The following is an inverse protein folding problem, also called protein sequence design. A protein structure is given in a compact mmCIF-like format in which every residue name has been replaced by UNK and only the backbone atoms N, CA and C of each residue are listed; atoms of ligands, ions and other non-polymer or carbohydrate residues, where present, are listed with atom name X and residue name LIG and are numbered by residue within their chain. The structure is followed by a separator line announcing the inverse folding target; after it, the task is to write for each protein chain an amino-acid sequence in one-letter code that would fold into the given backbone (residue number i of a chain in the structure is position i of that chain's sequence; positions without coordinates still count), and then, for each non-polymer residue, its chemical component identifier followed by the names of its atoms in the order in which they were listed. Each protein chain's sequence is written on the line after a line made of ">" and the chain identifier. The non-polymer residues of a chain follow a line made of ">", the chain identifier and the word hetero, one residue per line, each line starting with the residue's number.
data_IF_859987519285
#
_entry.id   IF_859987519285
#
_cell.length_a   1.000
_cell.length_b   1.000
_cell.length_c   1.000
_cell.angle_alpha   90.00
_cell.angle_beta   90.00
_cell.angle_gamma   90.00
#
_symmetry.space_group_name_H-M   'P 1'
#
loop_
_entity.id
_entity.type
_entity.pdbx_description
1 polymer ?
#
# COMPACT_ATOMS: atom_id res chain seq x y z
N UNK A 1 -8.19 -6.87 15.74
CA UNK A 1 -8.11 -7.02 16.74
C UNK A 1 -7.63 -8.32 17.72
N UNK A 2 -8.33 -9.53 17.01
CA UNK A 2 -8.37 -10.74 17.86
C UNK A 2 -6.74 -10.90 17.68
N UNK A 3 -5.99 -11.20 17.03
CA UNK A 3 -4.32 -11.25 17.21
C UNK A 3 -4.06 -11.12 18.10
N UNK A 4 -4.01 -9.80 18.30
CA UNK A 4 -3.31 -8.84 19.29
C UNK A 4 -3.51 -9.21 20.61
N UNK A 5 -4.60 -9.07 20.75
CA UNK A 5 -5.33 -9.95 22.40
C UNK A 5 -4.88 -11.11 22.71
N UNK A 6 -5.12 -12.13 21.47
CA UNK A 6 -4.78 -13.16 21.70
C UNK A 6 -2.86 -13.53 22.11
N UNK A 7 -2.04 -12.51 21.07
CA UNK A 7 -0.67 -12.34 21.28
C UNK A 7 -0.15 -11.27 23.06
N UNK A 8 -1.12 -10.98 23.38
CA UNK A 8 -1.18 -9.88 24.28
C UNK A 8 -0.35 -8.87 24.07
N UNK A 9 -0.49 -8.38 23.26
CA UNK A 9 0.01 -7.24 22.90
C UNK A 9 -1.17 -6.06 23.35
N UNK A 10 -0.77 -5.58 24.58
CA UNK A 10 -2.01 -4.70 25.10
C UNK A 10 -1.38 -3.03 25.33
N UNK A 11 -0.32 -3.07 25.33
CA UNK A 11 0.67 -1.90 24.93
C UNK A 11 1.03 -1.26 23.99
N UNK A 12 1.74 0.02 23.73
CA UNK A 12 2.71 0.37 22.38
C UNK A 12 3.65 0.07 22.86
N UNK A 13 4.27 -0.34 24.31
CA UNK A 13 5.25 -0.95 24.68
C UNK A 13 5.55 -2.30 24.24
N UNK A 14 4.29 -3.52 24.28
CA UNK A 14 4.26 -4.45 23.59
C UNK A 14 4.80 -4.73 22.69
N UNK A 15 3.94 -3.83 21.25
CA UNK A 15 3.97 -3.98 20.27
C UNK A 15 5.17 -3.41 19.71
N UNK A 16 5.90 -2.39 20.34
CA UNK A 16 7.45 -2.19 19.61
C UNK A 16 8.42 -3.27 20.39
N UNK A 17 8.17 -3.66 21.11
CA UNK A 17 8.91 -5.27 21.50
C UNK A 17 8.88 -6.32 20.83
N UNK A 18 7.66 -6.57 20.27
CA UNK A 18 7.37 -7.59 19.69
C UNK A 18 8.34 -7.43 18.01
N UNK A 19 7.62 -5.95 17.49
CA UNK A 19 8.81 -6.01 16.31
C UNK A 19 10.32 -5.82 16.47
N UNK A 20 10.66 -5.38 17.66
CA UNK A 20 12.19 -5.11 18.12
C UNK A 20 12.48 -6.49 17.75
N UNK A 21 11.74 -7.82 18.79
CA UNK A 21 12.03 -9.13 18.48
C UNK A 21 12.15 -9.67 17.39
N UNK A 22 10.72 -9.50 16.10
CA UNK A 22 11.04 -10.00 14.93
C UNK A 22 11.83 -9.39 13.80
N UNK A 23 12.42 -8.24 14.39
CA UNK A 23 13.74 -7.64 13.87
C UNK A 23 15.19 -8.30 13.82
N UNK A 24 15.26 -8.93 15.17
CA UNK A 24 16.05 -9.82 15.92
C UNK A 24 15.73 -11.01 15.35
N UNK A 25 14.36 -11.66 14.35
CA UNK A 25 14.65 -13.16 14.86
C UNK A 25 14.98 -13.56 13.12
N UNK A 26 15.99 -14.68 13.13
CA UNK A 26 16.75 -15.48 12.61
C UNK A 26 15.97 -16.05 11.22
N UNK A 27 14.33 -16.11 11.40
CA UNK A 27 13.34 -16.52 10.86
C UNK A 27 13.13 -15.53 9.88
N UNK A 28 12.92 -14.25 10.42
CA UNK A 28 12.24 -13.03 9.79
C UNK A 28 13.31 -12.71 9.01
N UNK A 29 14.41 -13.16 8.71
CA UNK A 29 15.51 -12.78 8.22
C UNK A 29 15.83 -13.17 6.97
N UNK A 30 16.86 -13.18 6.11
CA UNK A 30 17.39 -13.68 4.97
C UNK A 30 18.88 -13.50 5.24
N UNK A 31 19.52 -14.66 4.89
CA UNK A 31 21.21 -14.58 5.49
C UNK A 31 21.85 -13.49 4.19
N UNK A 32 22.58 -12.71 4.20
CA UNK A 32 23.07 -11.44 3.51
C UNK A 32 24.24 -12.44 2.39
N UNK A 33 23.60 -13.07 1.86
CA UNK A 33 24.49 -13.91 0.61
C UNK A 33 23.82 -13.91 -0.36
N UNK A 34 24.24 -13.43 -2.14
CA UNK A 34 23.69 -13.18 -3.15
C UNK A 34 22.91 -14.08 -3.43
N UNK A 35 22.71 -15.19 -3.10
CA UNK A 35 22.03 -16.01 -3.50
C UNK A 35 20.38 -15.70 -2.92
N UNK A 36 20.27 -15.42 -1.68
CA UNK A 36 19.13 -14.76 -1.32
C UNK A 36 18.67 -13.67 -2.01
N UNK A 37 19.23 -12.59 -2.77
CA UNK A 37 18.36 -11.95 -3.74
C UNK A 37 17.58 -12.57 -4.62
N UNK A 38 17.67 -13.59 -5.33
CA UNK A 38 17.28 -14.39 -5.98
C UNK A 38 15.69 -15.00 -5.18
N UNK A 39 16.16 -15.35 -4.11
CA UNK A 39 15.00 -15.96 -3.43
C UNK A 39 14.30 -15.30 -2.69
N UNK A 40 14.09 -14.15 -2.63
CA UNK A 40 13.38 -12.64 -2.17
C UNK A 40 12.64 -12.12 -3.52
N UNK A 41 13.36 -12.23 -4.68
CA UNK A 41 12.45 -11.94 -5.54
C UNK A 41 11.56 -13.17 -5.79
N UNK A 42 11.67 -14.08 -5.86
CA UNK A 42 10.71 -15.26 -5.85
C UNK A 42 9.64 -15.37 -5.04
N UNK A 43 10.01 -15.13 -3.89
CA UNK A 43 9.18 -15.30 -2.30
C UNK A 43 7.71 -13.98 -2.00
N UNK A 44 8.37 -12.75 -3.20
CA UNK A 44 7.13 -11.96 -3.26
C UNK A 44 6.73 -12.74 -4.67
N UNK A 45 7.29 -13.03 -5.60
CA UNK A 45 6.48 -13.73 -6.59
C UNK A 45 5.37 -14.97 -6.46
N UNK A 46 6.05 -15.69 -5.38
CA UNK A 46 4.88 -16.13 -4.80
C UNK A 46 4.00 -15.73 -3.67
N UNK A 47 4.35 -14.63 -3.06
CA UNK A 47 3.06 -13.65 -2.15
C UNK A 47 2.18 -13.36 -3.38
N UNK A 48 2.60 -12.31 -4.25
CA UNK A 48 1.33 -11.98 -5.39
C UNK A 48 0.58 -13.07 -5.72
N UNK A 49 1.05 -14.80 -6.48
CA UNK A 49 0.38 -15.41 -6.94
C UNK A 49 -0.77 -16.06 -5.88
N UNK A 50 0.04 -16.41 -4.66
CA UNK A 50 -1.08 -16.71 -3.20
C UNK A 50 -2.30 -15.50 -3.79
N UNK A 51 -2.00 -14.46 -3.45
CA UNK A 51 -3.45 -13.46 -3.42
C UNK A 51 -3.94 -13.11 -4.68
N UNK A 52 -3.31 -13.48 -5.83
CA UNK A 52 -3.87 -13.15 -6.93
C UNK A 52 -4.95 -14.25 -7.62
N UNK A 53 -4.80 -15.43 -6.84
CA UNK A 53 -5.50 -16.78 -7.26
C UNK A 53 -7.03 -15.95 -6.54
N UNK A 54 -7.14 -15.48 -5.60
CA UNK A 54 -8.10 -15.21 -4.34
C UNK A 54 -8.81 -14.25 -4.96
N UNK A 55 -8.65 -12.99 -5.54
CA UNK A 55 -8.75 -11.47 -6.13
C UNK A 55 -10.43 -11.90 -6.89
N UNK A 56 -10.69 -13.24 -7.63
CA UNK A 56 -12.29 -13.05 -7.78
C UNK A 56 -13.03 -13.16 -7.17
N UNK A 57 -13.13 -12.91 -6.29
CA UNK A 57 -13.71 -13.57 -4.91
C UNK A 57 -14.21 -11.61 -4.88
N UNK A 58 -13.34 -10.59 -4.65
CA UNK A 58 -13.31 -8.96 -4.57
C UNK A 58 -13.31 -8.45 -5.57
N UNK A 59 -13.11 -8.90 -6.88
CA UNK A 59 -12.92 -8.14 -8.33
C UNK A 59 -13.65 -8.47 -9.08
N UNK A 60 -14.32 -7.67 -9.59
CA UNK A 60 -15.23 -8.33 -10.97
C UNK A 60 -13.89 -8.74 -11.87
N UNK A 61 -14.54 -9.02 -13.36
CA UNK A 61 -13.42 -9.71 -14.07
C UNK A 61 -13.20 -8.26 -15.19
N UNK A 62 -14.26 -7.42 -14.97
CA UNK A 62 -13.65 -5.88 -15.36
C UNK A 62 -12.23 -5.54 -15.02
N UNK A 63 -12.32 -5.60 -13.69
CA UNK A 63 -11.14 -5.22 -13.02
C UNK A 63 -10.03 -5.91 -12.75
N UNK A 64 -9.91 -6.94 -13.41
CA UNK A 64 -8.12 -7.91 -13.85
C UNK A 64 -7.92 -7.20 -14.72
N UNK A 65 -6.19 -7.03 -13.91
CA UNK A 65 -5.02 -6.47 -15.11
C UNK A 65 -5.14 -7.58 -15.96
N UNK A 66 -4.93 -7.59 -17.29
CA UNK A 66 -4.50 -8.05 -18.12
C UNK A 66 -3.13 -8.64 -18.72
N UNK A 67 -2.05 -8.24 -17.95
CA UNK A 67 -0.88 -8.87 -17.83
C UNK A 67 -0.26 -9.42 -16.11
N UNK A 68 0.25 -9.53 -15.96
CA UNK A 68 1.21 -9.81 -14.58
C UNK A 68 2.25 -9.03 -14.03
N UNK A 69 1.89 -8.87 -12.85
CA UNK A 69 3.42 -7.54 -12.42
C UNK A 69 4.64 -8.74 -12.12
N UNK A 70 5.75 -8.15 -12.99
CA UNK A 70 6.96 -8.48 -12.92
C UNK A 70 7.44 -8.09 -11.42
N UNK A 71 8.70 -9.26 -11.23
CA UNK A 71 9.25 -8.20 -9.68
C UNK A 71 10.92 -8.80 -9.70
N UNK A 72 11.36 -7.24 -9.93
CA UNK A 72 12.52 -7.36 -10.38
C UNK A 72 13.98 -6.72 -8.72
N UNK A 73 15.15 -6.58 -8.80
CA UNK A 73 15.94 -6.13 -8.13
C UNK A 73 16.01 -4.48 -8.95
N UNK A 74 15.86 -3.38 -7.75
CA UNK A 74 16.23 -1.93 -8.54
C UNK A 74 17.89 -2.23 -9.08
N UNK A 75 17.78 -1.51 -10.76
CA UNK A 75 19.19 -2.04 -10.91
C UNK A 75 20.69 -0.83 -9.89
N UNK A 76 21.51 -1.97 -9.73
CA UNK A 76 22.69 -1.67 -8.96
C UNK A 76 23.21 -0.01 -8.97
N UNK A 77 23.30 0.70 -10.26
CA UNK A 77 23.66 1.79 -10.07
C UNK A 77 22.38 3.16 -9.50
N UNK A 78 20.83 2.15 -9.06
CA UNK A 78 20.20 2.90 -8.54
C UNK A 78 20.16 3.02 -7.17
N UNK A 79 20.63 1.44 -6.36
CA UNK A 79 19.77 1.21 -5.29
C UNK A 79 20.62 1.72 -3.96
N UNK A 80 21.72 2.67 -4.41
CA UNK A 80 22.12 3.50 -3.05
C UNK A 80 21.02 4.93 -2.88
N UNK A 81 20.31 5.46 -3.62
CA UNK A 81 19.81 6.40 -3.53
C UNK A 81 18.07 6.23 -3.70
N UNK A 82 17.80 4.76 -3.48
CA UNK A 82 15.94 4.78 -4.29
C UNK A 82 16.00 4.02 -2.97
N UNK A 83 14.29 4.28 -2.65
CA UNK A 83 13.38 3.92 -1.63
C UNK A 83 13.71 2.11 -1.11
N UNK A 84 13.41 1.55 -0.80
CA UNK A 84 13.29 -0.02 -0.37
C UNK A 84 12.46 -0.42 -1.40
N UNK A 85 11.62 -0.09 -2.17
CA UNK A 85 10.21 -0.70 -3.15
C UNK A 85 10.00 0.79 -3.72
N UNK A 86 9.41 -0.12 -5.13
CA UNK A 86 8.39 1.03 -6.15
C UNK A 86 7.87 -0.22 -7.25
N UNK A 87 6.67 0.29 -7.45
CA UNK A 87 6.11 -0.10 -8.72
C UNK A 87 6.42 1.13 -9.83
N UNK A 88 6.72 0.54 -10.87
CA UNK A 88 6.78 1.31 -12.15
C UNK A 88 5.49 0.28 -13.24
N UNK A 89 4.76 1.49 -14.06
CA UNK A 89 3.59 1.05 -14.86
C UNK A 89 4.49 0.30 -16.57
N UNK A 90 3.52 -1.02 -16.88
CA UNK A 90 4.07 -1.05 -18.21
C UNK A 90 4.11 -0.02 -19.39
N UNK A 91 5.03 -0.19 -20.35
CA UNK A 91 4.65 0.70 -21.41
C UNK A 91 3.43 1.16 -21.99
N UNK A 92 2.89 1.43 -22.69
CA UNK A 92 1.90 1.33 -23.71
C UNK A 92 1.93 0.46 -25.07
N UNK A 93 3.32 0.53 -25.58
CA UNK A 93 3.85 -0.32 -26.69
C UNK A 93 3.83 -1.74 -26.10
N UNK A 94 4.09 -2.59 -25.03
CA UNK A 94 4.09 -3.54 -24.76
C UNK A 94 5.78 -3.90 -24.41
N UNK A 95 6.48 -3.47 -24.84
CA UNK A 95 8.03 -3.86 -24.53
C UNK A 95 8.32 -3.81 -22.97
N UNK A 96 7.94 -2.73 -22.12
CA UNK A 96 7.98 -2.93 -21.12
C UNK A 96 7.27 -3.35 -19.84
N UNK A 97 7.14 -4.43 -19.25
CA UNK A 97 5.62 -5.14 -18.39
C UNK A 97 5.90 -3.90 -16.87
N UNK A 98 5.01 -4.16 -16.47
CA UNK A 98 4.65 -3.58 -14.99
C UNK A 98 5.63 -3.91 -14.07
N UNK A 99 6.25 -3.40 -13.41
CA UNK A 99 7.42 -3.88 -12.65
C UNK A 99 7.48 -3.53 -11.37
N UNK A 100 7.53 -4.45 -10.35
CA UNK A 100 7.35 -4.11 -8.78
C UNK A 100 8.83 -4.10 -8.34
N UNK A 101 9.68 -2.59 -8.25
CA UNK A 101 11.00 -2.99 -8.06
C UNK A 101 11.27 -3.14 -6.46
N UNK A 102 12.23 -4.05 -6.03
CA UNK A 102 12.85 -4.24 -4.54
C UNK A 102 14.26 -3.66 -4.39
N UNK A 103 14.96 -2.93 -3.61
CA UNK A 103 15.92 -2.71 -3.12
C UNK A 103 16.84 -4.16 -2.07
N UNK A 104 17.48 -4.46 -3.11
CA UNK A 104 18.43 -5.43 -2.36
C UNK A 104 19.77 -5.06 -2.29
N UNK A 105 19.95 -3.81 -2.13
CA UNK A 105 21.49 -3.54 -1.80
C UNK A 105 22.23 -4.19 -0.54
N UNK A 106 21.11 -4.27 0.43
CA UNK A 106 21.58 -4.80 1.35
C UNK A 106 20.38 -6.03 2.29
N UNK A 107 20.27 -7.14 2.33
CA UNK A 107 19.74 -7.80 2.30
C UNK A 107 19.19 -7.99 3.52
N UNK A 108 19.73 -7.52 4.79
CA UNK A 108 19.03 -7.41 6.32
C UNK A 108 18.36 -6.39 5.91
N UNK A 109 18.22 -5.32 5.08
CA UNK A 109 16.75 -4.96 4.91
C UNK A 109 15.48 -5.32 4.66
N UNK A 110 15.97 -6.38 4.01
CA UNK A 110 13.93 -6.81 3.64
C UNK A 110 14.23 -7.97 4.88
N UNK A 111 13.07 -7.90 5.38
CA UNK A 111 12.75 -8.74 6.27
C UNK A 111 11.11 -9.25 6.28
N UNK A 112 11.13 -10.64 6.15
CA UNK A 112 9.84 -11.36 6.07
C UNK A 112 8.53 -11.15 5.97
N UNK A 113 8.24 -10.75 7.68
CA UNK A 113 7.00 -10.16 8.32
C UNK A 113 6.62 -8.93 7.48
N UNK A 114 7.57 -7.87 7.17
CA UNK A 114 6.89 -6.90 5.74
C UNK A 114 6.48 -7.22 4.96
N UNK A 115 6.98 -8.42 3.74
CA UNK A 115 6.94 -8.38 2.53
C UNK A 115 5.83 -8.67 2.13
N UNK A 116 4.30 -9.19 2.57
CA UNK A 116 3.04 -9.45 2.27
C UNK A 116 2.73 -8.02 2.27
N UNK A 117 2.73 -7.04 2.90
CA UNK A 117 1.80 -5.76 3.33
C UNK A 117 2.97 -5.24 2.00
N UNK A 118 3.84 -5.14 1.94
CA UNK A 118 4.48 -4.45 0.50
C UNK A 118 4.19 -4.97 -0.57
N UNK A 119 3.88 -6.52 -0.60
CA UNK A 119 3.55 -6.49 -1.80
C UNK A 119 1.91 -6.49 -2.70
N UNK A 120 1.11 -6.45 -1.52
CA UNK A 120 -0.11 -6.41 -1.44
C UNK A 120 -0.36 -4.62 -2.19
N UNK A 121 0.72 -3.61 -1.84
CA UNK A 121 0.94 -2.42 -1.93
C UNK A 121 1.11 -2.20 -3.43
N UNK A 122 2.46 -2.63 -3.39
CA UNK A 122 3.49 -1.89 -5.14
C UNK A 122 2.86 -3.12 -6.30
N UNK A 123 1.84 -3.91 -5.57
CA UNK A 123 1.51 -5.33 -6.70
C UNK A 123 -0.14 -5.30 -6.63
N UNK A 124 -0.57 -6.61 -6.43
CA UNK A 124 -1.77 -6.97 -6.34
C UNK A 124 -2.09 -7.11 -5.21
N UNK A 125 -3.21 -6.47 -4.63
CA UNK A 125 -4.23 -5.63 -5.69
C UNK A 125 -4.08 -3.95 -5.46
N UNK A 126 -2.68 -3.90 -4.86
CA UNK A 126 -2.33 -2.34 -4.83
C UNK A 126 -1.95 -1.58 -6.79
N UNK A 127 -0.68 -1.05 -6.21
CA UNK A 127 -0.18 0.02 -7.77
C UNK A 127 -0.23 -0.99 -9.33
N UNK A 128 -0.08 -2.25 -9.43
CA UNK A 128 -0.09 -3.12 -10.32
C UNK A 128 -1.17 -2.91 -10.61
N UNK A 129 -2.42 -3.11 -9.65
CA UNK A 129 -3.51 -3.99 -9.99
C UNK A 129 -4.35 -1.91 -10.65
N UNK A 130 -4.28 -1.24 -10.48
CA UNK A 130 -5.08 -0.37 -10.39
C UNK A 130 -4.46 0.20 -11.62
N UNK A 131 -3.55 0.78 -11.56
CA UNK A 131 -2.66 1.43 -12.75
C UNK A 131 -2.45 0.49 -13.84
N UNK A 132 -3.08 -0.54 -14.24
CA UNK A 132 -2.79 -1.49 -15.17
C UNK A 132 -4.45 -1.77 -15.63
N UNK A 133 -4.96 -1.42 -14.81
CA UNK A 133 -6.89 -1.17 -14.92
C UNK A 133 -7.14 0.01 -15.65
N UNK A 134 -6.55 1.03 -14.95
CA UNK A 134 -6.59 2.53 -15.87
C UNK A 134 -5.40 2.58 -17.27
N UNK A 135 -4.64 1.97 -17.29
CA UNK A 135 -4.02 1.46 -18.56
C UNK A 135 -4.94 1.50 -19.78
N UNK A 136 -5.96 0.22 -19.32
CA UNK A 136 -6.72 -0.31 -20.70
C UNK A 136 -7.65 0.19 -20.79
N UNK A 137 -8.47 1.50 -19.89
CA UNK A 137 -9.44 2.21 -20.19
C UNK A 137 -9.70 2.72 -21.39
N UNK A 138 -9.92 2.08 -22.28
CA UNK A 138 -9.68 2.75 -23.71
C UNK A 138 -11.04 4.16 -24.55
N UNK A 139 -12.18 3.85 -23.28
CA UNK A 139 -13.27 4.74 -23.17
C UNK A 139 -12.52 6.05 -22.70
N UNK A 140 -11.54 6.42 -21.69
CA UNK A 140 -11.32 7.26 -21.29
C UNK A 140 -10.06 8.10 -22.42
N UNK A 141 -10.21 9.50 -22.50
CA UNK A 141 -9.08 10.24 -22.89
C UNK A 141 -7.44 9.77 -22.83
N UNK A 142 -6.43 9.97 -23.40
CA UNK A 142 -5.28 9.32 -22.93
C UNK A 142 -4.44 9.87 -21.38
N UNK A 143 -4.86 10.90 -21.33
CA UNK A 143 -4.68 11.74 -20.67
C UNK A 143 -5.00 10.74 -18.86
N UNK A 144 -6.10 10.67 -18.86
CA UNK A 144 -6.98 10.04 -17.56
C UNK A 144 -6.33 8.93 -17.46
N UNK A 145 -6.11 7.99 -18.38
CA UNK A 145 -5.19 6.70 -18.60
C UNK A 145 -3.62 6.76 -17.19
N UNK A 146 -3.01 7.98 -17.57
CA UNK A 146 -1.55 7.99 -16.87
C UNK A 146 -1.53 9.28 -16.06
N UNK A 147 -2.37 10.12 -15.94
CA UNK A 147 -2.46 11.44 -14.88
C UNK A 147 -2.41 10.38 -13.44
N UNK A 148 -1.31 11.07 -12.82
CA UNK A 148 -1.59 10.65 -11.44
C UNK A 148 -2.29 11.00 -10.65
N UNK A 149 -3.02 10.77 -9.79
CA UNK A 149 -3.90 11.86 -8.12
C UNK A 149 -3.02 10.97 -7.15
N UNK A 150 -2.37 11.25 -6.28
CA UNK A 150 -1.19 11.00 -5.45
C UNK A 150 -2.02 10.36 -4.32
N UNK A 151 -3.10 11.17 -3.83
CA UNK A 151 -3.98 10.79 -2.60
C UNK A 151 -4.86 9.44 -2.97
N UNK A 152 -5.73 9.34 -4.80
CA UNK A 152 -5.94 8.46 -4.83
C UNK A 152 -5.19 7.10 -5.01
N UNK A 153 -3.93 7.27 -5.87
CA UNK A 153 -3.02 6.30 -6.12
C UNK A 153 -2.62 5.44 -4.72
N UNK A 154 -1.91 6.71 -3.78
CA UNK A 154 -1.47 6.33 -2.75
C UNK A 154 -2.44 5.21 -1.77
N UNK A 155 -3.79 6.40 -1.85
CA UNK A 155 -5.05 5.99 -0.42
C UNK A 155 -5.63 4.48 -0.96
N UNK A 156 -5.41 4.14 -2.80
CA UNK A 156 -5.95 2.73 -3.03
C UNK A 156 -5.29 1.66 -2.49
N UNK A 157 -3.90 1.67 -2.50
CA UNK A 157 -2.75 1.07 -2.17
C UNK A 157 -2.46 0.29 -0.60
N UNK A 158 -3.09 1.39 0.42
CA UNK A 158 -2.98 1.80 1.77
C UNK A 158 -4.62 0.77 1.94
N UNK A 159 -5.18 1.31 1.25
CA UNK A 159 -6.82 0.53 1.26
C UNK A 159 -6.81 -1.02 1.23
N UNK A 160 -6.41 -1.49 -0.18
CA UNK A 160 -6.14 -2.61 -0.49
C UNK A 160 -5.13 -3.67 0.82
N UNK A 161 -3.83 -2.98 1.70
CA UNK A 161 -3.32 -3.75 2.45
C UNK A 161 -4.45 -3.80 3.51
N UNK A 162 -5.30 -3.13 3.88
CA UNK A 162 -6.34 -3.07 4.85
C UNK A 162 -7.19 -3.95 4.28
N UNK A 163 -7.92 -3.94 3.51
CA UNK A 163 -8.31 -5.13 2.53
C UNK A 163 -8.05 -6.38 2.32
N UNK A 164 -6.75 -6.60 2.43
CA UNK A 164 -5.64 -7.86 3.04
C UNK A 164 -5.90 -8.54 3.99
N UNK A 165 -5.86 -7.68 5.35
CA UNK A 165 -6.05 -7.68 6.47
C UNK A 165 -7.37 -8.34 6.98
N UNK A 166 -8.46 -7.34 6.52
CA UNK A 166 -9.53 -8.00 6.82
C UNK A 166 -9.93 -8.93 6.42
N UNK A 167 -9.79 -9.73 5.00
CA UNK A 167 -10.19 -10.92 4.17
C UNK A 167 -9.16 -11.74 4.28
N UNK A 168 -8.01 -11.76 5.53
CA UNK A 168 -7.45 -12.75 6.47
C UNK A 168 -6.00 -13.50 5.15
N UNK A 169 -5.45 -12.10 4.19
CA UNK A 169 -4.78 -12.72 3.53
C UNK A 169 -2.88 -12.69 4.49
N UNK A 170 -3.30 -12.05 5.13
CA UNK A 170 -2.25 -12.14 6.11
C UNK A 170 -2.26 -13.26 7.45
N UNK A 171 -1.94 -14.41 7.02
CA UNK A 171 -2.07 -15.99 7.62
C UNK A 171 -1.33 -16.29 8.77
N UNK A 172 0.11 -15.40 8.57
CA UNK A 172 0.92 -15.26 10.13
C UNK A 172 0.45 -14.34 10.96
N UNK A 173 0.71 -14.57 12.11
CA UNK A 173 0.77 -12.96 13.11
C UNK A 173 1.76 -12.64 12.64
N UNK A 174 2.97 -12.88 12.36
CA UNK A 174 4.35 -12.65 11.75
C UNK A 174 3.90 -11.00 10.61
N UNK A 175 3.09 -11.60 10.00
CA UNK A 175 2.57 -10.76 8.61
C UNK A 175 1.32 -9.73 8.70
N UNK A 176 0.69 -10.13 9.36
CA UNK A 176 0.01 -9.30 10.04
C UNK A 176 -0.11 -8.04 11.47
N UNK A 177 1.43 -8.30 11.84
CA UNK A 177 2.10 -7.22 12.75
C UNK A 177 3.10 -6.21 11.89
N UNK A 178 3.44 -6.72 10.79
CA UNK A 178 3.87 -6.12 9.84
C UNK A 178 3.44 -5.23 9.00
N UNK A 179 2.06 -5.65 8.74
CA UNK A 179 0.94 -4.83 8.46
C UNK A 179 0.99 -4.05 9.14
N UNK A 180 0.52 -4.32 10.61
CA UNK A 180 0.30 -3.08 11.78
C UNK A 180 1.36 -2.06 11.67
N UNK A 181 2.29 -2.70 11.63
CA UNK A 181 3.45 -1.57 11.60
C UNK A 181 3.91 -0.93 10.35
N UNK A 182 3.30 -1.37 9.47
CA UNK A 182 3.60 -0.19 7.98
C UNK A 182 2.11 0.94 8.07
N UNK A 183 1.02 0.64 8.41
CA UNK A 183 0.05 1.32 8.96
C UNK A 183 0.28 2.49 9.64
N UNK A 184 0.94 1.87 10.74
CA UNK A 184 1.23 3.03 12.10
C UNK A 184 2.25 4.12 11.53
N UNK A 185 3.37 3.90 10.48
CA UNK A 185 4.21 4.26 9.74
C UNK A 185 3.16 5.41 9.11
N UNK A 186 2.15 5.55 8.36
CA UNK A 186 1.78 6.11 7.12
C UNK A 186 0.53 6.45 8.33
N UNK A 187 0.58 6.56 9.51
CA UNK A 187 -0.10 7.65 10.35
C UNK A 187 0.60 8.49 10.89
N UNK A 188 1.65 8.20 11.62
CA UNK A 188 2.69 9.22 11.64
C UNK A 188 3.41 10.09 10.68
N UNK A 189 2.83 9.99 9.37
CA UNK A 189 3.14 10.66 8.12
C UNK A 189 2.27 11.72 8.22
N UNK A 190 1.03 11.55 8.43
CA UNK A 190 0.03 12.64 8.84
C UNK A 190 0.42 13.67 9.82
N UNK A 191 1.01 13.46 11.23
CA UNK A 191 1.24 14.17 12.00
C UNK A 191 2.62 14.89 11.86
N UNK A 192 3.32 14.09 11.19
CA UNK A 192 4.67 14.85 10.82
C UNK A 192 4.59 16.07 9.70
N UNK A 193 4.05 15.48 8.60
CA UNK A 193 4.08 16.62 7.52
C UNK A 193 3.26 17.50 8.18
N UNK A 194 2.55 17.95 8.67
CA UNK A 194 1.66 18.93 9.33
C UNK A 194 2.31 19.66 10.68
N UNK A 195 2.93 18.68 11.20
CA UNK A 195 4.00 19.10 11.91
C UNK A 195 5.08 19.98 11.85
N UNK A 196 5.81 19.36 10.44
CA UNK A 196 6.68 20.24 10.08
C UNK A 196 5.73 21.88 9.63
N UNK A 197 4.96 21.37 8.27
CA UNK A 197 4.56 22.54 7.83
C UNK A 197 3.26 23.51 8.11
N UNK A 198 2.83 23.51 9.69
CA UNK A 198 1.65 23.76 9.46
C UNK A 198 1.69 24.44 11.43
N UNK A 199 2.39 23.14 12.19
CA UNK A 199 3.01 23.28 13.33
C UNK A 199 4.56 23.81 13.75
N UNK A 200 5.20 24.12 12.62
CA UNK A 200 6.43 24.76 12.27
C UNK A 200 7.63 23.54 13.32
N UNK A 201 7.36 22.81 13.32
CA UNK A 201 8.33 21.44 13.81
C UNK A 201 9.96 21.51 13.19
N UNK A 202 10.84 21.65 13.79
CA UNK A 202 11.94 21.79 13.73
C UNK A 202 12.25 20.15 12.74
N UNK A 203 13.71 20.31 12.19
CA UNK A 203 13.85 18.73 11.54
C UNK A 203 14.12 18.15 13.16
N UNK A 204 14.64 17.90 14.00
CA UNK A 204 15.29 17.46 15.08
C UNK A 204 13.43 16.86 15.97
N UNK A 205 12.75 17.70 15.75
CA UNK A 205 11.16 17.73 16.59
C UNK A 205 10.40 16.36 15.90
N UNK A 206 10.79 16.41 14.42
CA UNK A 206 9.98 15.57 13.34
C UNK A 206 11.10 13.98 13.54
N UNK A 207 12.37 14.20 14.19
CA UNK A 207 12.89 13.19 13.96
C UNK A 207 12.33 12.44 15.21
N UNK A 208 12.85 12.98 15.84
CA UNK A 208 12.68 12.79 17.73
C UNK A 208 10.90 11.91 17.66
N UNK A 209 9.84 12.61 17.15
CA UNK A 209 8.43 11.99 16.65
C UNK A 209 8.33 10.71 16.23
N UNK A 210 8.89 10.85 14.97
CA UNK A 210 9.32 9.67 14.98
C UNK A 210 9.74 8.37 15.37
N UNK A 211 10.82 8.15 16.09
CA UNK A 211 11.82 7.79 17.09
C UNK A 211 10.99 7.21 18.23
N UNK A 212 9.99 8.51 18.71
CA UNK A 212 8.88 7.96 19.82
C UNK A 212 7.73 7.17 19.23
N UNK A 213 7.69 7.04 17.92
CA UNK A 213 6.01 6.78 17.33
C UNK A 213 6.37 5.72 16.22
N UNK A 214 7.26 5.10 16.69
CA UNK A 214 7.62 4.21 15.15
C UNK A 214 8.62 3.25 15.29
N UNK A 215 8.55 1.94 14.93
CA UNK A 215 9.59 0.76 15.42
C UNK A 215 10.84 1.23 13.89
N UNK A 216 10.99 2.23 13.04
CA UNK A 216 11.88 1.99 11.94
C UNK A 216 12.65 3.19 12.96
N UNK A 217 14.02 2.67 11.61
CA UNK A 217 16.13 2.84 11.92
C UNK A 217 15.98 4.24 12.03
N UNK A 218 16.75 4.79 13.29
CA UNK A 218 17.32 6.19 12.71
C UNK A 218 17.62 6.78 11.81
N UNK A 219 18.10 6.07 10.74
CA UNK A 219 18.82 6.22 9.37
C UNK A 219 17.53 6.56 8.45
N UNK A 220 16.79 5.33 8.36
CA UNK A 220 15.64 5.39 7.68
C UNK A 220 14.66 6.86 7.79
N UNK A 221 14.27 6.86 9.05
CA UNK A 221 13.47 8.46 9.74
C UNK A 221 14.57 9.56 9.60
N UNK A 222 15.59 9.80 9.30
CA UNK A 222 16.11 11.02 8.91
C UNK A 222 15.66 11.08 7.46
N UNK A 223 15.98 9.85 6.81
CA UNK A 223 15.49 10.59 4.75
C UNK A 223 14.08 10.56 5.00
N UNK A 224 13.22 10.06 5.85
CA UNK A 224 11.78 10.16 5.27
C UNK A 224 11.79 11.40 5.51
N UNK A 225 12.05 11.92 6.86
CA UNK A 225 11.82 13.14 7.48
C UNK A 225 12.20 14.13 6.53
N UNK A 226 13.35 14.31 6.00
CA UNK A 226 14.09 14.93 5.12
C UNK A 226 13.34 15.43 3.93
N UNK A 227 12.57 13.84 3.26
CA UNK A 227 11.98 13.70 2.21
C UNK A 227 10.82 14.73 2.22
N UNK A 228 10.24 14.80 3.70
CA UNK A 228 8.86 15.44 4.08
C UNK A 228 9.28 17.21 3.78
N UNK A 229 10.42 17.67 4.00
CA UNK A 229 10.99 19.06 4.19
C UNK A 229 11.01 19.84 2.58
N UNK A 230 10.77 18.77 1.73
CA UNK A 230 10.81 19.21 0.15
C UNK A 230 10.22 18.89 -0.26
N UNK A 231 9.38 18.31 -0.37
CA UNK A 231 7.55 17.41 -0.83
C UNK A 231 6.48 17.87 0.46
N UNK A 232 6.40 18.74 0.49
CA UNK A 232 4.74 19.09 1.21
C UNK A 232 3.63 18.63 0.88
N UNK A 233 2.44 18.21 1.95
CA UNK A 233 1.35 17.08 1.66
C UNK A 233 1.31 15.85 0.95
N UNK A 234 2.45 15.51 0.39
CA UNK A 234 3.33 14.34 -0.06
C UNK A 234 2.88 13.13 0.87
N UNK A 235 3.12 13.32 1.73
CA UNK A 235 3.36 12.07 3.14
C UNK A 235 1.90 11.90 3.41
N UNK A 236 0.80 12.87 3.85
CA UNK A 236 -0.53 13.00 3.94
C UNK A 236 -1.34 12.36 3.13
N UNK A 237 -0.60 12.20 1.63
CA UNK A 237 -2.08 12.01 0.55
C UNK A 237 -1.88 10.66 1.03
N UNK A 238 -0.88 9.71 1.02
CA UNK A 238 -1.67 8.19 1.47
C UNK A 238 -2.91 7.47 2.38
N UNK A 239 -2.33 8.39 3.89
CA UNK A 239 -4.01 7.98 4.96
C UNK A 239 -4.86 8.50 4.54
N UNK A 240 -5.06 10.04 3.96
CA UNK A 240 -5.87 10.70 3.58
C UNK A 240 -6.66 10.06 2.65
N UNK A 241 -6.20 9.44 1.44
CA UNK A 241 -6.52 9.17 0.01
C UNK A 241 -7.14 7.95 0.45
N UNK A 242 -6.70 6.90 1.63
CA UNK A 242 -7.24 5.30 1.93
C UNK A 242 -8.43 5.69 3.18
N UNK A 243 -8.50 6.76 3.98
CA UNK A 243 -9.67 7.14 4.49
C UNK A 243 -10.75 7.79 4.21
N UNK A 244 -10.41 8.34 3.14
CA UNK A 244 -11.68 8.71 2.14
C UNK A 244 -12.49 7.48 1.08
N UNK A 245 -11.68 6.45 0.94
CA UNK A 245 -11.83 5.58 0.49
C UNK A 245 -12.45 4.57 1.02
N UNK A 246 -12.26 4.27 2.22
CA UNK A 246 -13.13 3.51 3.54
C UNK A 246 -14.29 4.27 3.56
N UNK A 247 -14.06 5.74 4.11
CA UNK A 247 -15.59 6.27 4.37
C UNK A 247 -16.93 6.07 3.22
N UNK A 248 -16.45 6.17 1.77
CA UNK A 248 -16.77 5.89 0.73
C UNK A 248 -17.63 4.93 0.79
N UNK A 249 -16.59 3.06 0.92
CA UNK A 249 -17.85 2.29 1.09
C UNK A 249 -18.37 2.17 2.87
N UNK A 250 -18.08 2.57 2.86
CA UNK A 250 -18.90 2.57 5.06
C UNK A 250 -20.30 3.49 3.82
N UNK A 251 -20.19 4.71 3.57
CA UNK A 251 -21.24 4.96 2.80
C UNK A 251 -22.18 4.72 2.08
N UNK A 252 -21.42 3.39 0.95
CA UNK A 252 -22.42 2.64 0.17
C UNK A 252 -22.93 1.40 0.82
N UNK A 253 -22.13 1.09 2.07
CA UNK A 253 -22.67 -0.05 2.88
C UNK A 253 -24.11 0.29 3.13
N UNK A 254 -23.86 1.23 3.94
CA UNK A 254 -24.99 2.10 4.49
C UNK A 254 -26.37 2.53 3.60
N UNK A 255 -25.60 2.76 2.61
CA UNK A 255 -26.92 2.90 1.27
C UNK A 255 -27.52 1.83 1.08
N UNK A 256 -26.70 0.57 0.88
CA UNK A 256 -27.79 -0.24 -0.10
C UNK A 256 -27.92 -1.38 0.75
N UNK A 257 -27.08 -1.49 2.09
CA UNK A 257 -27.39 -2.37 3.36
C UNK A 257 -27.40 -3.82 2.37
N UNK A 258 -28.05 -5.14 2.47
CA UNK A 258 -28.26 -6.45 2.43
C UNK A 258 -27.56 -6.40 0.87
N UNK A 259 -27.74 -5.26 -0.30
CA UNK A 259 -27.92 -5.17 -1.56
C UNK A 259 -26.38 -4.66 -1.95
N UNK A 260 -25.17 -4.48 -0.79
CA UNK A 260 -24.53 -4.08 -1.13
C UNK A 260 -23.10 -5.19 -1.46
N UNK A 261 -22.30 -5.05 -2.40
CA UNK A 261 -21.70 -5.99 -3.28
C UNK A 261 -20.11 -4.83 -3.42
N UNK A 262 -18.99 -5.71 -2.79
CA UNK A 262 -17.80 -4.98 -2.37
C UNK A 262 -17.09 -5.32 -4.26
N UNK A 263 -17.28 -6.18 -4.90
CA UNK A 263 -17.10 -6.16 -6.21
C UNK A 263 -17.33 -4.87 -7.04
N UNK A 264 -18.66 -4.90 -7.03
CA UNK A 264 -19.43 -3.33 -7.77
C UNK A 264 -18.84 -2.39 -7.44
N UNK A 265 -18.76 -2.38 -5.58
CA UNK A 265 -18.02 -0.93 -5.31
C UNK A 265 -16.40 -0.49 -5.74
N UNK A 266 -15.78 -1.63 -5.94
CA UNK A 266 -14.06 -1.65 -6.94
C UNK A 266 -14.20 -1.17 -7.88
N UNK A 267 -14.98 -1.76 -8.60
CA UNK A 267 -15.47 -1.76 -10.14
C UNK A 267 -15.64 0.13 -10.46
N UNK A 268 -16.96 1.05 -9.39
CA UNK A 268 -16.84 2.29 -9.28
C UNK A 268 -15.45 2.74 -9.26
N UNK A 269 -14.65 2.36 -8.30
CA UNK A 269 -13.32 3.31 -8.14
C UNK A 269 -12.27 3.03 -9.17
N UNK A 270 -12.17 1.77 -9.68
CA UNK A 270 -11.36 1.30 -10.63
C UNK A 270 -11.50 1.44 -12.26
N UNK A 271 -12.70 1.30 -12.79
CA UNK A 271 -13.44 1.90 -14.23
C UNK A 271 -13.27 3.18 -14.52
N UNK A 272 -13.07 3.64 -13.44
CA UNK A 272 -13.23 5.37 -14.06
C UNK A 272 -11.84 5.73 -14.00
N UNK A 273 -10.79 5.16 -13.78
CA UNK A 273 -9.61 5.97 -13.86
C UNK A 273 -9.09 6.62 -12.85
N UNK A 274 -7.78 7.11 -12.40
CA UNK A 274 -7.35 7.58 -11.37
C UNK A 274 -8.37 9.55 -11.49
N UNK A 275 -8.47 9.98 -10.51
CA UNK A 275 -8.85 11.00 -9.95
C UNK A 275 -8.98 11.91 -9.13
N UNK A 276 -9.12 13.15 -8.26
CA UNK A 276 -9.31 13.91 -7.78
C UNK A 276 -10.31 13.13 -6.45
N UNK A 277 -10.39 13.17 -5.15
CA UNK A 277 -10.86 12.25 -4.16
C UNK A 277 -12.53 12.95 -4.34
N UNK A 278 -12.32 13.93 -3.90
CA UNK A 278 -13.71 14.78 -4.43
C UNK A 278 -14.64 14.65 -5.74
N UNK A 279 -14.28 14.20 -6.73
CA UNK A 279 -14.71 13.69 -7.72
C UNK A 279 -15.02 12.31 -7.50
N UNK A 280 -13.70 11.40 -6.65
CA UNK A 280 -14.68 10.10 -6.81
C UNK A 280 -15.70 9.96 -5.50
N UNK A 281 -15.77 11.21 -5.17
CA UNK A 281 -16.82 11.19 -3.95
C UNK A 281 -18.28 10.94 -4.48
N UNK A 282 -18.10 12.03 -5.81
CA UNK A 282 -19.25 12.39 -6.85
C UNK A 282 -19.96 11.42 -7.22
N UNK A 283 -19.08 10.49 -7.91
CA UNK A 283 -19.15 8.77 -8.13
C UNK A 283 -19.77 8.11 -7.84
N UNK A 284 -19.33 8.19 -6.75
CA UNK A 284 -19.84 6.91 -5.53
C UNK A 284 -21.47 7.60 -4.68
N UNK A 285 -21.83 8.89 -5.02
CA UNK A 285 -23.10 9.79 -5.13
C UNK A 285 -23.82 9.04 -6.25
N UNK A 286 -23.25 8.88 -7.25
CA UNK A 286 -24.15 8.82 -8.24
C UNK A 286 -24.57 7.06 -8.45
N UNK A 287 -23.42 6.57 -8.30
CA UNK A 287 -23.39 4.99 -7.94
C UNK A 287 -24.82 4.91 -7.30
N UNK A 288 -24.47 5.72 -5.74
CA UNK A 288 -25.78 4.69 -5.08
C UNK A 288 -26.89 5.44 -5.10
N UNK A 289 -27.51 6.65 -6.30
CA UNK A 289 -28.61 7.11 -6.62
C UNK A 289 -28.82 6.38 -7.98
N UNK A 290 -28.04 5.32 -8.59
CA UNK A 290 -28.81 4.82 -9.71
C UNK A 290 -28.93 3.22 -9.04
N UNK A 291 -28.34 2.75 -7.85
CA UNK A 291 -28.95 1.23 -7.24
C UNK A 291 -30.08 1.88 -6.56
N UNK A 292 -30.49 2.61 -6.09
CA UNK A 292 -31.25 3.14 -4.66
C UNK A 292 -33.32 3.29 -6.15
N UNK A 293 -32.58 3.69 -7.46
CA UNK A 293 -33.61 3.36 -8.13
C UNK A 293 -33.44 2.13 -8.97
N UNK A 294 -33.08 1.04 -8.94
CA UNK A 294 -32.99 -0.13 -8.97
C UNK A 294 -33.57 -0.72 -7.79
N UNK A 295 -34.17 -0.83 -7.23
CA UNK A 295 -34.18 -1.62 -6.04
C UNK A 295 -35.76 -1.31 -5.78
#
# INVERSE_FOLDING_TARGET
>A
MYILKEKQIESWQDFRTSITNFENDIEQKYENIEENRTKILNDYCQIIEDIDNEMDKYFSSACRPATKCVVERIPQFKEATAVMAYYFPAAFDGKTPGTFFVNLRNINEVVKFKMNTLAYHEAVPGHHFQISVAQSLKHLPFFRRIIPFTAYLEGWALYTEQLAAEKGFHKSWYSYLGYLDAQLFRSCRLVIDTGIHWKRWSREQAIDYMIENTCMKKEEIITEVERYFVYPGQACAYMVGCQVILSLREKVQKALGDKFDLKEFHDVILLNGSMPLNILEKIIDEFIKTKEKDM
#
